data_IF_443930911420
#
_entry.id   IF_443930911420
#
_cell.length_a   1.000
_cell.length_b   1.000
_cell.length_c   1.000
_cell.angle_alpha   90.00
_cell.angle_beta   90.00
_cell.angle_gamma   90.00
#
_symmetry.space_group_name_H-M   'P 1'
#
loop_
_entity.id
_entity.type
_entity.pdbx_description
1 polymer ?
#
# COMPACT_ATOMS: atom_id res chain seq x y z
N UNK A 1 -10.49 23.42 -7.94
CA UNK A 1 -9.73 22.62 -7.53
C UNK A 1 -10.24 20.65 -7.77
N UNK A 2 -9.16 20.37 -7.64
CA UNK A 2 -9.15 18.53 -8.03
C UNK A 2 -9.49 18.25 -6.84
N UNK A 3 -10.23 17.84 -6.13
CA UNK A 3 -10.66 17.10 -4.91
C UNK A 3 -9.58 16.19 -4.72
N UNK A 4 -9.20 16.49 -4.10
CA UNK A 4 -8.37 15.40 -2.79
C UNK A 4 -8.45 13.88 -2.90
N UNK A 5 -7.61 13.50 -3.49
CA UNK A 5 -7.83 12.08 -3.65
C UNK A 5 -8.64 11.21 -2.32
N UNK A 6 -9.46 10.63 -1.90
CA UNK A 6 -9.92 10.51 -0.73
C UNK A 6 -9.03 9.47 -0.14
N UNK A 7 -8.55 8.48 -1.07
CA UNK A 7 -7.74 7.24 -0.38
C UNK A 7 -6.14 8.13 0.12
N UNK A 8 -5.79 9.39 -0.41
CA UNK A 8 -4.50 10.34 0.07
C UNK A 8 -4.65 10.43 1.59
N UNK A 9 -6.08 11.68 1.27
CA UNK A 9 -6.59 11.57 2.94
C UNK A 9 -6.95 10.69 4.41
N UNK A 10 -7.36 9.15 3.73
CA UNK A 10 -7.75 8.45 4.51
C UNK A 10 -6.19 8.28 4.79
N UNK A 11 -5.28 7.74 4.05
CA UNK A 11 -3.89 7.00 4.46
C UNK A 11 -2.88 8.44 5.06
N UNK A 12 -3.22 9.51 4.93
CA UNK A 12 -2.72 10.41 5.76
C UNK A 12 -3.01 10.44 7.57
N UNK A 13 -4.84 9.99 7.60
CA UNK A 13 -4.64 9.81 9.21
C UNK A 13 -4.42 8.34 9.62
N UNK A 14 -4.16 7.54 9.12
CA UNK A 14 -3.43 5.76 9.12
C UNK A 14 -2.29 6.02 9.33
N UNK A 15 -1.17 6.35 8.54
CA UNK A 15 0.05 6.56 8.68
C UNK A 15 0.93 7.10 9.44
N UNK A 16 1.70 6.78 10.45
CA UNK A 16 2.24 7.72 11.23
C UNK A 16 3.25 9.26 10.99
N UNK A 17 2.81 10.07 11.96
CA UNK A 17 3.25 11.85 11.12
C UNK A 17 4.75 11.66 11.01
N UNK A 18 5.42 10.91 10.90
CA UNK A 18 6.72 10.79 11.05
C UNK A 18 7.41 10.75 9.29
N UNK A 19 6.18 9.79 8.73
CA UNK A 19 6.52 9.81 7.08
C UNK A 19 5.16 10.99 6.19
N UNK A 20 5.90 11.38 5.88
CA UNK A 20 5.31 12.46 4.57
C UNK A 20 4.42 11.30 3.46
N UNK A 21 3.10 11.21 3.71
CA UNK A 21 2.22 10.63 2.14
C UNK A 21 2.35 11.21 0.89
N UNK A 22 2.88 10.96 0.21
CA UNK A 22 2.83 11.58 -1.26
C UNK A 22 1.58 11.22 -1.97
N UNK A 23 1.13 10.15 -2.12
CA UNK A 23 0.05 9.51 -2.84
C UNK A 23 -0.05 8.26 -2.20
N UNK A 24 -1.41 7.55 -2.06
CA UNK A 24 -1.66 6.44 -1.75
C UNK A 24 -3.14 6.13 -2.55
N UNK A 25 -3.08 4.68 -2.44
CA UNK A 25 -4.69 3.34 -3.26
C UNK A 25 -4.73 2.86 -2.13
N UNK A 26 -6.29 3.02 -1.51
CA UNK A 26 -6.68 1.83 -1.11
C UNK A 26 -7.16 0.46 -2.06
N UNK A 27 -6.52 -0.69 -1.48
CA UNK A 27 -6.68 -2.14 -2.35
C UNK A 27 -8.11 -2.61 -1.82
N UNK A 28 -8.35 -2.50 -0.53
CA UNK A 28 -9.42 -3.02 0.36
C UNK A 28 -9.73 -1.96 1.57
N UNK A 29 -11.56 -1.65 1.87
CA UNK A 29 -11.74 -1.23 2.91
C UNK A 29 -13.09 -2.13 3.39
N UNK A 30 -13.00 -2.30 4.45
CA UNK A 30 -14.14 -3.07 5.43
C UNK A 30 -13.73 -2.60 6.76
N UNK A 31 -15.45 -2.89 7.73
CA UNK A 31 -15.49 -2.21 9.06
C UNK A 31 -13.68 -2.82 9.85
N UNK A 32 -13.30 -4.07 9.60
CA UNK A 32 -12.28 -4.83 10.44
C UNK A 32 -10.66 -4.63 9.77
N UNK A 33 -10.73 -3.98 8.08
CA UNK A 33 -9.60 -4.03 7.65
C UNK A 33 -9.53 -2.88 6.43
N UNK A 34 -8.52 -2.66 6.14
CA UNK A 34 -8.03 -1.55 5.41
C UNK A 34 -6.44 -2.11 4.98
N UNK A 35 -6.85 -1.95 3.16
CA UNK A 35 -4.81 -1.89 2.94
C UNK A 35 -5.02 -1.25 1.68
N UNK A 36 -3.48 -0.80 1.97
CA UNK A 36 -3.44 0.08 1.20
C UNK A 36 -1.94 0.03 0.21
N UNK A 37 -1.76 0.41 -0.72
CA UNK A 37 -0.33 0.68 -1.51
C UNK A 37 -0.11 2.84 -1.26
N UNK A 38 0.94 2.71 -0.71
CA UNK A 38 1.28 4.29 -0.15
C UNK A 38 2.80 4.52 -0.58
N UNK A 39 2.73 5.95 -1.33
CA UNK A 39 3.89 6.17 -1.41
C UNK A 39 4.27 7.41 -0.36
N UNK A 40 5.86 7.58 0.34
CA UNK A 40 5.84 8.02 1.23
C UNK A 40 7.24 8.73 1.72
N UNK A 41 7.73 9.67 1.76
CA UNK A 41 8.39 10.18 1.85
C UNK A 41 9.25 10.51 3.96
N UNK A 42 10.12 9.77 3.69
CA UNK A 42 10.81 9.98 5.42
C UNK A 42 11.36 11.34 5.48
N UNK A 43 11.77 11.84 6.82
CA UNK A 43 12.10 13.19 6.97
C UNK A 43 13.79 13.35 6.41
N UNK A 44 14.23 12.50 5.99
CA UNK A 44 15.80 12.19 5.20
C UNK A 44 15.60 12.21 3.59
N UNK A 45 14.42 12.83 3.00
CA UNK A 45 14.28 12.73 1.77
C UNK A 45 14.16 11.67 1.04
N UNK A 46 13.60 10.28 1.78
CA UNK A 46 13.97 9.48 1.04
C UNK A 46 12.79 8.75 0.63
N UNK A 47 12.54 8.44 -0.70
CA UNK A 47 11.16 7.91 -1.08
C UNK A 47 11.27 6.34 -1.42
N UNK A 48 10.18 5.98 -0.86
CA UNK A 48 9.59 4.70 -0.37
C UNK A 48 8.16 4.38 -1.15
N UNK A 49 7.80 2.82 -1.45
CA UNK A 49 6.42 2.44 -1.45
C UNK A 49 6.35 1.76 -0.58
N UNK A 50 5.16 1.62 0.00
CA UNK A 50 3.99 1.00 1.22
C UNK A 50 2.89 0.15 1.31
N UNK A 51 3.52 -1.03 1.19
CA UNK A 51 1.95 -2.01 1.30
C UNK A 51 1.57 -2.08 2.56
N UNK A 52 0.64 -1.30 3.09
CA UNK A 52 0.14 -1.42 4.58
C UNK A 52 -1.47 -2.25 4.44
N UNK A 53 -1.40 -2.71 6.10
CA UNK A 53 -2.59 -3.45 6.46
C UNK A 53 -2.92 -2.81 7.73
N UNK A 54 -4.10 -2.27 7.81
CA UNK A 54 -4.44 -1.88 9.50
C UNK A 54 -5.87 -2.54 9.92
N UNK A 55 -5.63 -2.81 10.85
CA UNK A 55 -6.63 -3.42 11.82
C UNK A 55 -7.60 -2.32 12.73
N UNK A 56 -9.02 -2.46 12.36
CA UNK A 56 -9.91 -1.68 13.61
C UNK A 56 -9.82 -2.43 14.72
N UNK A 57 -9.51 -1.91 15.82
CA UNK A 57 -9.87 -2.67 16.65
C UNK A 57 -10.59 -1.65 17.99
N UNK A 58 -11.59 -1.82 17.92
CA UNK A 58 -12.83 -1.19 18.90
C UNK A 58 -12.68 0.29 18.48
N UNK A 59 -12.83 0.07 16.80
CA UNK A 59 -13.00 1.84 16.59
C UNK A 59 -11.62 2.61 16.53
N UNK A 60 -10.50 1.97 16.78
CA UNK A 60 -9.29 2.78 16.39
C UNK A 60 -8.48 1.88 15.68
N UNK A 61 -7.85 2.36 14.25
CA UNK A 61 -6.90 1.81 13.09
C UNK A 61 -5.50 1.10 13.94
N UNK A 62 -5.01 0.32 13.84
CA UNK A 62 -3.96 0.13 14.55
C UNK A 62 -2.93 -0.46 12.81
N UNK A 63 -2.04 -0.27 13.01
CA UNK A 63 -1.16 -1.04 11.38
C UNK A 63 -1.03 -2.56 12.69
N UNK A 64 -1.12 -3.20 11.73
CA UNK A 64 -1.39 -4.39 11.89
C UNK A 64 0.07 -5.56 10.53
N UNK A 65 -0.21 -4.84 9.50
CA UNK A 65 1.61 -5.64 9.06
C UNK A 65 1.90 -4.35 7.88
N UNK A 66 2.79 -4.80 7.73
CA UNK A 66 3.60 -3.71 6.22
C UNK A 66 4.61 -4.49 5.38
N UNK A 67 5.03 -4.35 4.12
CA UNK A 67 5.77 -4.47 3.50
C UNK A 67 6.18 -3.35 2.45
N UNK A 68 7.57 -3.09 2.88
CA UNK A 68 8.17 -1.47 2.64
C UNK A 68 9.01 -2.34 1.50
N UNK A 69 9.07 -1.06 0.41
CA UNK A 69 10.38 -1.02 -0.71
C UNK A 69 10.47 -0.28 -1.50
N UNK A 70 11.78 0.05 -1.17
CA UNK A 70 12.92 1.19 -1.22
C UNK A 70 13.36 1.22 -2.15
N UNK A 71 13.39 0.46 -3.56
CA UNK A 71 13.96 1.13 -4.43
C UNK A 71 13.22 0.36 -5.66
N UNK A 72 13.12 0.94 -6.86
CA UNK A 72 12.67 0.47 -8.14
C UNK A 72 13.15 -0.72 -8.62
N UNK A 73 14.18 -1.11 -8.80
CA UNK A 73 14.60 -2.53 -8.81
C UNK A 73 14.10 -3.79 -8.22
N UNK A 74 13.97 -2.96 -6.91
CA UNK A 74 13.40 -4.32 -5.93
C UNK A 74 11.85 -4.32 -6.42
N UNK A 75 10.98 -3.37 -7.09
CA UNK A 75 9.84 -3.83 -7.19
C UNK A 75 9.42 -4.30 -8.48
N UNK A 76 10.33 -3.80 -9.37
CA UNK A 76 10.80 -4.95 -11.07
C UNK A 76 10.90 -6.22 -10.79
N UNK A 77 11.49 -6.74 -9.77
CA UNK A 77 12.14 -8.31 -9.31
C UNK A 77 10.22 -8.56 -8.80
N UNK A 78 9.36 -7.94 -7.51
CA UNK A 78 8.37 -8.52 -7.18
C UNK A 78 7.71 -8.48 -7.88
N UNK A 79 7.42 -7.46 -9.15
CA UNK A 79 6.27 -8.00 -10.01
C UNK A 79 6.34 -8.98 -10.93
N UNK A 80 7.69 -8.63 -11.58
CA UNK A 80 8.27 -10.38 -12.18
C UNK A 80 7.47 -11.30 -11.45
N UNK A 81 8.13 -11.84 -10.22
CA UNK A 81 7.82 -12.90 -9.78
C UNK A 81 6.56 -13.36 -9.57
N UNK A 82 5.50 -11.90 -9.31
CA UNK A 82 4.90 -12.42 -8.78
C UNK A 82 3.64 -12.73 -10.29
N UNK A 83 3.93 -11.85 -11.31
CA UNK A 83 3.47 -12.40 -12.67
C UNK A 83 3.49 -13.45 -13.03
N UNK A 84 4.54 -14.56 -13.08
CA UNK A 84 5.16 -15.44 -12.91
C UNK A 84 4.57 -16.50 -12.17
N UNK A 85 4.65 -16.27 -11.01
CA UNK A 85 3.70 -17.10 -10.15
C UNK A 85 2.21 -17.48 -10.38
N UNK A 86 1.50 -16.20 -10.59
CA UNK A 86 0.38 -15.75 -10.61
C UNK A 86 -0.54 -16.55 -12.41
N UNK A 87 0.26 -16.75 -13.40
CA UNK A 87 0.49 -17.09 -14.68
C UNK A 87 0.05 -18.58 -14.13
N UNK A 88 0.98 -19.27 -13.69
CA UNK A 88 0.79 -20.66 -13.33
C UNK A 88 0.15 -20.84 -12.43
N UNK A 89 -0.26 -20.23 -10.88
CA UNK A 89 -1.49 -20.18 -10.18
C UNK A 89 -2.94 -20.16 -10.63
N UNK A 90 -3.42 -19.98 -11.67
CA UNK A 90 -4.73 -20.02 -12.44
C UNK A 90 -4.69 -19.95 -13.74
N UNK A 91 -3.38 -20.97 -13.98
CA UNK A 91 -3.58 -21.52 -15.61
C UNK A 91 -4.33 -21.44 -16.12
N UNK A 92 -4.12 -20.16 -17.20
CA UNK A 92 -4.77 -20.32 -18.35
C UNK A 92 -6.01 -21.04 -18.94
N UNK A 93 -7.14 -21.66 -18.46
CA UNK A 93 -7.68 -21.99 -19.75
C UNK A 93 -8.15 -21.14 -20.42
N UNK A 94 -6.83 -20.96 -21.97
CA UNK A 94 -7.33 -20.74 -22.98
C UNK A 94 -8.93 -21.42 -23.50
N UNK A 95 -9.92 -20.56 -23.52
CA UNK A 95 -11.11 -20.62 -24.54
C UNK A 95 -10.94 -20.16 -25.86
#
# INVERSE_FOLDING_TARGET
MPEENKDLSQAKELVSDYLTVLDAHILRESPQWITAVITVETPNESRSLRLYRWRNDEGEWKKDSGFNINRESDWQEIKKSADEIIEGLWGVDEA
#
